data_IF_788411559680
#
_entry.id   IF_788411559680
#
_cell.length_a   1.000
_cell.length_b   1.000
_cell.length_c   1.000
_cell.angle_alpha   90.00
_cell.angle_beta   90.00
_cell.angle_gamma   90.00
#
_symmetry.space_group_name_H-M   'P 1'
#
loop_
_entity.id
_entity.type
_entity.pdbx_description
1 polymer ?
#
# COMPACT_ATOMS: atom_id res chain seq x y z
N UNK A 1 -11.41 34.42 -9.39
CA UNK A 1 -10.47 32.65 -9.35
C UNK A 1 -11.30 31.45 -9.63
N UNK A 2 -10.84 30.78 -10.60
CA UNK A 2 -11.03 29.40 -10.96
C UNK A 2 -11.15 28.96 -9.89
N UNK A 3 -12.37 27.99 -9.78
CA UNK A 3 -12.70 27.38 -8.59
C UNK A 3 -11.30 25.69 -9.19
N UNK A 4 -10.70 25.16 -8.09
CA UNK A 4 -10.28 23.99 -8.37
C UNK A 4 -11.16 22.86 -8.56
N UNK A 5 -10.54 22.13 -9.70
CA UNK A 5 -11.39 20.93 -9.54
C UNK A 5 -11.46 20.29 -8.29
N UNK A 6 -12.02 18.73 -8.33
CA UNK A 6 -12.06 18.12 -7.20
C UNK A 6 -10.81 16.96 -7.23
N UNK A 7 -10.21 16.64 -8.26
CA UNK A 7 -8.77 16.17 -8.02
C UNK A 7 -7.58 17.46 -7.74
N UNK A 8 -7.65 18.95 -8.24
CA UNK A 8 -6.92 19.37 -7.80
C UNK A 8 -6.98 20.09 -6.77
N UNK A 9 -8.32 19.95 -6.22
CA UNK A 9 -8.40 20.12 -4.31
C UNK A 9 -7.68 18.83 -3.42
N UNK A 10 -8.41 17.53 -3.96
CA UNK A 10 -7.18 16.72 -3.05
C UNK A 10 -5.63 16.68 -3.67
N UNK A 11 -5.10 17.06 -4.61
CA UNK A 11 -3.90 16.84 -5.06
C UNK A 11 -2.90 17.38 -4.09
N UNK A 12 -3.46 19.18 -3.88
CA UNK A 12 -3.27 20.22 -3.25
C UNK A 12 -2.73 20.07 -1.78
N UNK A 13 -4.09 19.19 -1.15
CA UNK A 13 -4.07 18.87 0.33
C UNK A 13 -3.06 17.77 0.74
N UNK A 14 -3.10 16.54 -0.39
CA UNK A 14 -1.72 15.86 -0.15
C UNK A 14 -0.50 16.17 -0.01
N UNK A 15 -0.53 17.41 -1.11
CA UNK A 15 1.55 17.91 -1.62
C UNK A 15 1.16 18.91 -0.06
N UNK A 16 0.74 19.43 0.26
CA UNK A 16 0.72 20.37 1.34
C UNK A 16 0.89 19.03 2.78
N UNK A 17 0.11 18.33 3.17
CA UNK A 17 0.51 17.24 4.09
C UNK A 17 1.80 17.11 3.95
N UNK A 18 2.32 16.28 2.50
CA UNK A 18 3.82 15.96 2.74
C UNK A 18 4.69 16.96 3.35
N UNK A 19 4.46 17.85 2.64
CA UNK A 19 5.54 19.40 3.05
C UNK A 19 5.38 19.51 3.86
N UNK A 20 4.63 19.24 5.46
CA UNK A 20 4.29 19.55 6.24
C UNK A 20 4.70 18.41 7.30
N UNK A 21 4.55 17.17 6.97
CA UNK A 21 5.80 16.39 7.29
C UNK A 21 7.19 16.54 7.44
N UNK A 22 7.50 16.77 6.14
CA UNK A 22 8.73 16.66 5.90
C UNK A 22 9.32 18.14 6.64
N UNK A 23 8.48 19.09 6.84
CA UNK A 23 9.50 20.32 7.84
C UNK A 23 9.06 19.79 9.55
N UNK A 24 8.36 19.33 9.56
CA UNK A 24 8.19 19.10 11.11
C UNK A 24 8.63 18.10 11.79
N UNK A 25 8.52 16.82 10.67
CA UNK A 25 9.04 15.16 11.35
C UNK A 25 10.75 15.44 11.20
N UNK A 26 11.27 14.55 12.68
CA UNK A 26 12.96 15.18 12.57
C UNK A 26 13.07 14.06 11.25
N UNK A 27 12.72 12.64 10.95
CA UNK A 27 13.15 11.73 10.28
C UNK A 27 11.68 10.77 9.39
N UNK A 28 11.26 11.56 8.41
CA UNK A 28 10.06 10.65 7.58
C UNK A 28 10.53 9.97 6.57
N UNK A 29 9.48 8.87 6.25
CA UNK A 29 10.06 8.22 4.94
C UNK A 29 8.72 7.93 4.52
N UNK A 30 8.66 7.41 2.95
CA UNK A 30 7.30 7.04 2.46
C UNK A 30 7.14 5.72 2.67
N UNK A 31 6.29 4.65 2.75
CA UNK A 31 6.52 3.33 2.38
C UNK A 31 6.29 3.19 0.99
N UNK A 32 6.74 2.77 0.60
CA UNK A 32 6.18 2.29 -1.31
C UNK A 32 6.19 0.16 -1.34
N UNK A 33 4.68 -0.38 -1.77
CA UNK A 33 4.15 -0.61 -1.62
C UNK A 33 4.50 -1.45 -3.15
N UNK A 34 4.53 -0.96 -4.05
CA UNK A 34 4.78 -0.90 -5.31
C UNK A 34 2.90 -0.63 -6.30
N UNK A 35 2.17 -1.00 -4.92
CA UNK A 35 0.69 -0.78 -5.43
C UNK A 35 0.12 0.25 -5.73
N UNK A 36 -0.96 1.00 -6.43
CA UNK A 36 -1.19 1.76 -6.98
C UNK A 36 -1.31 3.39 -6.51
N UNK A 37 -1.54 3.07 -5.23
CA UNK A 37 -2.09 3.96 -4.07
C UNK A 37 -0.60 4.57 -3.78
N UNK A 38 0.72 3.92 -3.92
CA UNK A 38 1.44 4.17 -3.17
C UNK A 38 2.52 5.08 -4.50
N UNK A 39 2.39 4.67 -5.81
CA UNK A 39 2.68 5.27 -6.88
C UNK A 39 1.83 6.67 -7.42
N UNK A 40 0.99 6.95 -6.88
CA UNK A 40 0.11 8.36 -6.56
C UNK A 40 1.13 9.06 -5.85
N UNK A 41 1.55 7.97 -4.25
CA UNK A 41 2.21 8.90 -3.19
C UNK A 41 3.28 9.66 -4.17
N UNK A 42 3.94 8.18 -4.49
CA UNK A 42 5.12 8.51 -5.17
C UNK A 42 5.26 9.98 -5.87
N UNK A 43 4.27 9.47 -7.05
CA UNK A 43 4.42 11.45 -8.05
C UNK A 43 4.14 12.43 -7.29
N UNK A 44 2.94 12.14 -6.17
CA UNK A 44 2.61 13.13 -5.12
C UNK A 44 3.90 14.22 -4.34
N UNK A 45 4.78 13.50 -3.72
CA UNK A 45 5.87 13.30 -3.76
C UNK A 45 6.98 14.14 -4.19
N UNK A 46 7.31 14.00 -5.51
CA UNK A 46 8.34 14.44 -6.67
C UNK A 46 7.50 15.12 -6.67
N UNK A 47 6.09 15.65 -6.93
CA UNK A 47 5.58 16.92 -7.53
C UNK A 47 5.72 17.91 -6.05
N UNK A 48 5.91 17.61 -4.96
CA UNK A 48 6.05 18.45 -3.81
C UNK A 48 6.95 19.38 -3.83
N UNK A 49 8.21 18.38 -4.03
CA UNK A 49 9.31 18.82 -3.81
C UNK A 49 10.09 19.14 -5.40
N UNK A 50 9.74 19.22 -6.33
CA UNK A 50 9.84 19.64 -8.06
C UNK A 50 10.43 20.99 -7.66
N UNK A 51 11.73 21.58 -8.58
CA UNK A 51 12.66 20.09 -9.32
C UNK A 51 13.83 19.46 -8.48
N UNK A 52 13.48 19.51 -6.78
CA UNK A 52 14.04 18.69 -6.20
C UNK A 52 13.88 17.72 -6.09
N UNK A 53 14.57 17.03 -5.25
CA UNK A 53 13.89 15.62 -4.45
C UNK A 53 13.25 15.54 -3.14
N UNK A 54 12.10 14.26 -3.23
CA UNK A 54 11.89 14.36 -1.93
C UNK A 54 12.98 14.22 -0.75
N UNK A 55 12.90 14.93 0.23
CA UNK A 55 14.22 14.98 1.19
C UNK A 55 13.72 13.87 2.35
N UNK A 56 13.27 13.23 1.52
CA UNK A 56 13.25 11.49 2.42
C UNK A 56 13.72 10.45 1.93
N UNK A 57 13.50 8.99 2.41
CA UNK A 57 13.78 8.01 1.99
C UNK A 57 12.44 6.88 1.81
N UNK A 58 12.49 6.21 0.60
CA UNK A 58 11.47 5.50 0.04
C UNK A 58 11.72 4.40 1.03
N UNK A 59 11.11 3.35 1.56
CA UNK A 59 10.85 2.21 2.57
C UNK A 59 9.77 1.22 1.55
N UNK A 60 10.96 -0.06 1.26
CA UNK A 60 10.05 -0.84 0.68
C UNK A 60 10.03 -2.40 1.51
N UNK A 61 8.94 -2.72 2.57
CA UNK A 61 9.23 -4.06 3.00
C UNK A 61 9.45 -5.42 2.36
N UNK A 62 10.13 -5.61 2.06
CA UNK A 62 10.11 -6.87 1.10
C UNK A 62 9.40 -8.21 2.03
N UNK A 63 8.32 -8.84 2.03
CA UNK A 63 7.83 -10.27 2.40
C UNK A 63 8.52 -11.34 1.35
N UNK A 64 9.56 -11.08 0.61
CA UNK A 64 10.18 -12.41 0.00
C UNK A 64 8.75 -13.10 -0.91
N UNK A 65 7.74 -12.70 -0.78
CA UNK A 65 6.65 -13.04 -1.79
C UNK A 65 6.05 -12.43 -2.47
N UNK A 66 6.28 -11.57 -3.03
CA UNK A 66 5.98 -10.46 -4.16
C UNK A 66 5.73 -11.05 -5.03
N UNK A 67 5.63 -10.76 -6.22
CA UNK A 67 5.30 -11.19 -7.85
C UNK A 67 6.42 -10.37 -8.41
N UNK A 68 7.04 -11.45 -9.06
CA UNK A 68 8.56 -10.73 -10.37
C UNK A 68 8.59 -9.30 -10.86
N UNK A 69 7.28 -9.21 -11.45
CA UNK A 69 6.90 -8.32 -12.25
C UNK A 69 6.70 -6.80 -10.82
N UNK A 70 6.12 -6.83 -9.89
CA UNK A 70 6.51 -5.89 -8.43
C UNK A 70 8.05 -5.43 -8.72
N UNK A 71 8.60 -6.58 -8.38
CA UNK A 71 10.14 -6.26 -7.66
C UNK A 71 10.58 -5.16 -9.53
N UNK A 72 10.63 -6.00 -10.28
CA UNK A 72 11.25 -5.45 -11.70
C UNK A 72 10.65 -4.33 -11.68
N UNK A 73 9.94 -3.32 -11.49
CA UNK A 73 9.12 -2.27 -11.91
C UNK A 73 9.40 -1.63 -10.38
N UNK A 74 9.47 -1.77 -9.03
CA UNK A 74 10.07 -0.83 -8.01
C UNK A 74 11.29 -0.50 -8.72
N UNK A 75 12.14 -1.42 -8.97
CA UNK A 75 13.89 -1.21 -9.37
C UNK A 75 13.93 -0.40 -10.50
N UNK A 76 13.11 -0.28 -11.28
CA UNK A 76 12.97 0.72 -12.47
C UNK A 76 12.65 1.57 -12.47
N UNK A 77 11.62 1.85 -11.67
CA UNK A 77 11.42 3.49 -10.92
C UNK A 77 12.56 4.02 -10.19
N UNK A 78 12.74 3.40 -9.39
CA UNK A 78 13.92 3.83 -8.25
C UNK A 78 15.02 4.27 -8.90
N UNK A 79 15.43 3.77 -9.74
CA UNK A 79 16.07 4.07 -10.85
C UNK A 79 15.79 5.11 -11.88
N UNK A 80 14.53 5.48 -12.54
CA UNK A 80 14.31 6.42 -13.54
C UNK A 80 13.97 7.38 -12.40
N UNK A 81 13.68 8.15 -11.48
CA UNK A 81 13.48 8.68 -10.41
C UNK A 81 14.91 9.15 -10.18
N UNK A 82 15.97 8.21 -9.84
CA UNK A 82 16.93 8.40 -9.18
C UNK A 82 16.36 8.78 -7.52
N UNK A 83 15.79 8.32 -6.64
CA UNK A 83 15.42 8.26 -5.60
C UNK A 83 16.21 7.22 -4.72
N UNK A 84 16.13 7.62 -3.70
CA UNK A 84 16.78 6.47 -2.31
C UNK A 84 15.57 5.69 -1.91
N UNK A 85 16.26 3.84 -2.49
CA UNK A 85 15.00 2.83 -2.15
C UNK A 85 15.52 1.89 -1.21
N UNK A 86 14.88 2.20 -0.02
CA UNK A 86 15.48 1.08 1.05
C UNK A 86 14.79 -0.15 1.29
N UNK A 87 15.25 -1.00 1.42
CA UNK A 87 14.38 -2.57 0.87
C UNK A 87 14.48 -3.04 2.97
N UNK A 88 13.94 -3.94 2.99
CA UNK A 88 14.21 -4.34 4.68
C UNK A 88 13.28 -5.39 4.58
N UNK A 89 13.88 -6.56 4.55
CA UNK A 89 13.62 -7.96 4.91
C UNK A 89 13.70 -8.40 6.59
N UNK A 90 12.65 -9.17 6.87
CA UNK A 90 12.52 -10.11 8.35
C UNK A 90 13.65 -11.21 8.33
N UNK A 91 15.06 -10.89 8.52
CA UNK A 91 15.76 -12.19 8.28
C UNK A 91 15.39 -13.31 9.45
N UNK A 92 15.15 -12.74 10.28
CA UNK A 92 14.57 -13.84 11.09
C UNK A 92 13.62 -14.54 10.77
N UNK A 93 12.29 -14.33 9.82
CA UNK A 93 11.37 -14.78 9.65
C UNK A 93 11.51 -15.60 8.55
N UNK A 94 12.73 -15.20 7.59
CA UNK A 94 13.57 -15.90 6.30
C UNK A 94 14.05 -17.30 7.12
N UNK A 95 15.43 -16.88 8.39
CA UNK A 95 15.66 -18.03 8.67
C UNK A 95 14.64 -19.58 9.01
N UNK A 96 13.50 -18.74 10.02
CA UNK A 96 12.74 -19.56 10.51
C UNK A 96 11.58 -20.36 9.18
N UNK A 97 12.02 -20.22 7.67
CA UNK A 97 10.99 -20.77 6.67
C UNK A 97 9.63 -20.08 6.39
N UNK A 98 9.58 -18.50 7.80
CA UNK A 98 8.16 -18.53 7.57
C UNK A 98 7.24 -17.89 5.82
N UNK A 99 6.77 -18.64 5.50
CA UNK A 99 5.91 -18.56 4.13
C UNK A 99 4.26 -18.60 4.33
N UNK A 100 3.45 -18.25 3.08
CA UNK A 100 2.41 -17.90 2.91
C UNK A 100 1.50 -19.32 2.87
N UNK A 101 2.26 -19.87 2.72
CA UNK A 101 0.81 -21.47 2.61
C UNK A 101 0.93 -22.33 4.36
N UNK A 102 2.24 -22.40 4.68
CA UNK A 102 2.39 -23.09 5.83
C UNK A 102 1.78 -21.81 7.37
N UNK A 103 2.11 -21.13 7.34
CA UNK A 103 2.08 -19.96 8.53
C UNK A 103 0.76 -18.94 8.10
N UNK A 104 -0.21 -18.90 6.99
CA UNK A 104 -1.37 -18.37 6.93
C UNK A 104 -1.35 -16.86 7.64
N UNK A 105 -2.07 -16.38 8.24
CA UNK A 105 -2.37 -15.07 9.03
C UNK A 105 -0.98 -14.92 9.62
N UNK A 106 -0.32 -15.79 10.29
CA UNK A 106 0.59 -15.55 11.24
C UNK A 106 2.38 -14.82 9.87
N UNK A 107 2.40 -15.66 8.77
CA UNK A 107 3.18 -15.16 7.43
C UNK A 107 3.15 -13.44 7.65
N UNK A 108 1.62 -13.04 7.49
CA UNK A 108 1.72 -11.52 7.49
C UNK A 108 2.01 -10.89 8.52
N UNK A 109 1.80 -11.30 9.90
CA UNK A 109 2.29 -10.64 10.97
C UNK A 109 3.88 -10.36 10.87
N UNK A 110 4.66 -11.80 10.76
CA UNK A 110 5.81 -11.68 10.95
C UNK A 110 6.74 -11.07 9.82
N UNK A 111 6.24 -11.10 8.59
CA UNK A 111 7.13 -11.02 7.01
C UNK A 111 6.95 -9.80 6.80
N UNK A 112 5.73 -9.06 7.04
CA UNK A 112 5.43 -7.48 6.61
C UNK A 112 4.98 -6.86 8.46
N UNK A 113 4.56 -7.04 8.90
CA UNK A 113 3.55 -6.14 10.26
C UNK A 113 5.41 -5.93 10.87
N UNK A 114 5.69 -6.76 12.03
CA UNK A 114 7.19 -6.80 12.58
C UNK A 114 8.34 -6.00 11.88
N UNK A 115 7.89 -7.09 10.39
CA UNK A 115 9.84 -6.45 9.46
C UNK A 115 9.34 -4.67 9.87
N UNK A 116 7.82 -4.50 9.17
CA UNK A 116 7.97 -3.06 9.18
C UNK A 116 8.30 -2.10 10.91
N UNK A 117 8.06 -2.33 11.82
CA UNK A 117 8.20 -2.21 13.20
C UNK A 117 9.89 -1.99 13.45
N UNK A 118 10.62 -3.37 12.52
CA UNK A 118 12.14 -3.41 12.81
C UNK A 118 12.85 -2.53 12.07
N UNK A 119 12.32 -2.14 10.46
CA UNK A 119 12.64 -1.28 10.19
C UNK A 119 12.86 0.05 10.24
N UNK A 120 11.70 0.46 10.94
CA UNK A 120 11.60 1.88 11.85
C UNK A 120 12.14 1.85 12.90
N UNK A 121 12.39 1.44 13.59
CA UNK A 121 13.41 1.43 14.73
C UNK A 121 14.48 1.03 14.25
N UNK A 122 15.47 -0.10 13.08
CA UNK A 122 16.19 0.29 12.89
C UNK A 122 16.93 1.35 12.43
N UNK A 123 16.10 1.99 11.81
CA UNK A 123 16.58 3.51 10.72
C UNK A 123 16.18 4.25 11.46
N UNK A 124 15.65 4.21 12.71
CA UNK A 124 15.11 5.72 13.56
C UNK A 124 14.04 6.55 13.13
N UNK A 125 13.07 5.96 12.00
CA UNK A 125 12.15 6.95 11.05
C UNK A 125 11.20 7.53 12.56
N UNK A 126 10.60 8.56 12.31
CA UNK A 126 9.34 9.29 13.55
C UNK A 126 8.34 9.34 12.45
N UNK A 127 8.52 9.99 11.50
CA UNK A 127 7.11 9.44 10.67
C UNK A 127 7.01 8.87 9.31
N UNK A 128 6.10 8.11 8.92
CA UNK A 128 6.01 6.86 7.80
C UNK A 128 4.85 7.52 6.84
N UNK A 129 4.72 7.98 5.83
CA UNK A 129 4.08 7.80 4.63
C UNK A 129 3.45 6.49 4.53
N UNK A 130 1.77 6.59 4.19
CA UNK A 130 1.61 5.69 3.37
C UNK A 130 0.12 5.66 2.71
N UNK A 131 -0.12 5.02 1.77
CA UNK A 131 -1.25 4.99 1.09
C UNK A 131 -2.49 4.48 1.17
N UNK A 132 -2.98 4.87 2.58
CA UNK A 132 -4.14 3.98 3.27
C UNK A 132 -5.54 5.48 2.71
N UNK A 133 -6.69 5.21 2.85
CA UNK A 133 -7.48 5.25 2.34
C UNK A 133 -8.83 4.72 3.10
N UNK A 134 -9.56 6.27 3.71
CA UNK A 134 -10.94 5.94 4.44
C UNK A 134 -11.95 5.02 3.83
N UNK A 135 -11.86 5.50 2.00
CA UNK A 135 -12.56 4.60 0.74
C UNK A 135 -12.39 2.89 1.59
N UNK A 136 -11.13 2.66 1.32
CA UNK A 136 -10.87 1.46 1.19
C UNK A 136 -11.62 0.85 2.48
N UNK A 137 -11.48 1.22 3.74
CA UNK A 137 -11.73 0.35 4.61
C UNK A 137 -12.22 1.08 5.81
N UNK A 138 -13.66 1.26 6.51
CA UNK A 138 -14.33 1.60 7.38
C UNK A 138 -13.27 2.52 8.93
N UNK A 139 -12.41 1.75 8.99
CA UNK A 139 -11.21 1.87 10.53
C UNK A 139 -10.53 3.27 9.71
N UNK A 140 -9.73 2.81 8.57
CA UNK A 140 -9.22 4.00 8.47
C UNK A 140 -9.53 5.20 8.76
N UNK A 141 -11.09 5.67 8.75
CA UNK A 141 -11.18 6.92 9.35
C UNK A 141 -10.80 7.15 10.74
N UNK A 142 -11.09 6.56 11.34
CA UNK A 142 -10.66 6.57 13.16
C UNK A 142 -9.39 7.19 13.21
N UNK A 143 -8.50 6.67 12.11
CA UNK A 143 -7.11 6.87 12.08
C UNK A 143 -6.73 8.40 11.84
N UNK A 144 -7.12 8.87 11.58
CA UNK A 144 -7.26 10.22 10.68
C UNK A 144 -6.47 9.95 9.46
N UNK A 145 -5.49 11.64 9.34
CA UNK A 145 -4.27 11.91 8.22
C UNK A 145 -3.28 11.31 9.15
N UNK A 146 -2.96 11.98 10.28
CA UNK A 146 -1.94 12.07 11.23
C UNK A 146 -2.53 11.00 12.39
N UNK A 147 -2.29 9.85 12.49
CA UNK A 147 -2.16 8.51 13.14
C UNK A 147 -1.02 8.51 14.24
N UNK A 148 -1.85 8.57 14.79
CA UNK A 148 -0.35 8.78 16.57
C UNK A 148 -0.15 6.90 16.65
N UNK A 149 1.16 6.86 16.96
CA UNK A 149 1.45 5.33 17.33
C UNK A 149 2.31 5.90 18.53
N UNK A 150 2.23 4.94 19.66
CA UNK A 150 3.06 5.36 20.97
C UNK A 150 4.08 4.42 21.09
N UNK A 151 5.16 4.10 21.85
CA UNK A 151 6.09 3.47 21.95
C UNK A 151 6.15 2.18 21.43
N UNK A 152 5.75 1.04 21.87
CA UNK A 152 5.43 -0.02 21.02
C UNK A 152 4.48 0.00 19.40
N UNK A 153 4.76 1.13 19.07
CA UNK A 153 4.66 0.86 17.74
C UNK A 153 2.79 0.59 16.99
N UNK A 154 2.00 0.84 18.45
CA UNK A 154 0.61 0.54 18.39
C UNK A 154 -0.29 2.09 18.21
N UNK A 155 -1.82 1.81 17.05
CA UNK A 155 -2.22 3.18 17.57
C UNK A 155 -3.21 3.03 18.70
N UNK A 156 -2.99 4.13 19.16
CA UNK A 156 -4.03 4.16 20.61
C UNK A 156 -4.89 5.30 20.28
N UNK A 157 -6.15 5.17 19.93
CA UNK A 157 -7.23 5.67 19.44
C UNK A 157 -7.94 6.91 20.98
N UNK A 158 -7.09 6.33 21.88
CA UNK A 158 -7.92 7.37 23.00
C UNK A 158 -6.41 8.61 22.72
N UNK A 159 -5.44 8.70 22.60
CA UNK A 159 -4.98 9.55 22.39
C UNK A 159 -4.53 10.44 20.51
N UNK A 160 -5.24 9.89 19.99
CA UNK A 160 -5.64 10.28 19.18
C UNK A 160 -5.97 11.88 18.40
N UNK A 161 -5.25 12.48 17.95
CA UNK A 161 -5.39 14.25 17.93
C UNK A 161 -6.41 14.82 17.13
N UNK A 162 -7.71 15.74 17.53
CA UNK A 162 -7.94 16.28 16.67
C UNK A 162 -7.41 17.00 15.12
N UNK A 163 -8.13 17.08 14.21
CA UNK A 163 -7.48 17.43 12.96
C UNK A 163 -8.58 18.48 12.18
N UNK A 164 -9.11 19.70 13.35
CA UNK A 164 -9.93 21.08 12.69
C UNK A 164 -9.01 21.92 12.13
N UNK A 165 -9.63 22.48 11.29
CA UNK A 165 -9.06 23.45 10.09
C UNK A 165 -7.81 22.93 9.54
N UNK A 166 -7.44 21.64 9.04
CA UNK A 166 -6.03 21.21 8.43
C UNK A 166 -5.02 21.46 9.99
N UNK A 167 -4.89 21.65 10.64
CA UNK A 167 -3.99 21.60 11.37
C UNK A 167 -4.14 20.54 12.18
N UNK A 168 -2.40 20.27 12.02
CA UNK A 168 -1.65 18.75 12.12
C UNK A 168 -0.44 19.22 13.50
N UNK A 169 -0.90 17.83 14.70
CA UNK A 169 -0.25 18.01 15.67
C UNK A 169 0.55 16.65 15.16
N UNK A 170 2.06 17.00 15.35
CA UNK A 170 2.86 16.29 14.72
C UNK A 170 3.87 16.37 16.11
N UNK A 171 3.85 16.90 17.15
CA UNK A 171 4.54 16.53 18.37
C UNK A 171 4.45 15.16 18.61
N UNK A 172 5.53 14.61 18.77
CA UNK A 172 5.56 13.08 19.59
C UNK A 172 6.91 13.29 20.46
N UNK A 173 6.73 12.14 21.74
CA UNK A 173 7.85 11.75 22.59
C UNK A 173 8.68 10.92 22.01
N UNK A 174 10.13 10.80 22.79
CA UNK A 174 11.02 9.49 22.82
C UNK A 174 10.09 8.16 22.39
N UNK A 175 10.74 7.71 21.54
CA UNK A 175 10.04 6.51 21.14
C UNK A 175 9.10 6.28 20.73
N UNK A 176 7.87 7.20 20.29
CA UNK A 176 6.89 7.29 19.51
C UNK A 176 7.10 7.75 18.35
N UNK A 177 5.93 7.36 16.88
CA UNK A 177 6.15 7.84 16.07
C UNK A 177 4.35 7.87 14.88
N UNK A 178 4.52 8.75 14.10
CA UNK A 178 3.60 8.74 13.01
C UNK A 178 3.26 8.17 12.10
N UNK A 179 1.61 7.65 11.61
CA UNK A 179 1.39 7.40 10.02
C UNK A 179 0.95 7.90 10.02
N UNK A 180 1.52 8.64 8.66
CA UNK A 180 0.98 9.73 8.17
C UNK A 180 0.22 9.43 6.73
N UNK A 181 -1.00 9.21 6.55
CA UNK A 181 -1.88 8.60 5.14
C UNK A 181 -2.38 10.60 3.87
N UNK A 182 -1.66 11.03 3.28
CA UNK A 182 -1.84 11.90 2.84
C UNK A 182 -2.97 11.83 1.65
N UNK A 183 -3.16 10.41 0.78
CA UNK A 183 -4.54 10.72 0.47
C UNK A 183 -5.60 9.52 0.97
N UNK A 184 -5.75 9.81 2.37
CA UNK A 184 -6.85 9.13 3.35
C UNK A 184 -8.38 10.43 2.76
N UNK A 185 -8.27 11.02 1.98
CA UNK A 185 -9.93 11.41 1.61
C UNK A 185 -10.13 11.14 0.09
N UNK A 186 -9.57 10.55 -0.89
CA UNK A 186 -9.10 9.56 -2.09
C UNK A 186 -10.16 8.61 -1.80
N UNK A 187 -10.64 8.53 -3.16
CA UNK A 187 -11.46 6.90 -3.56
C UNK A 187 -10.87 5.82 -4.17
N UNK A 188 -11.39 5.11 -4.44
CA UNK A 188 -10.56 4.28 -5.44
C UNK A 188 -10.76 4.93 -7.19
N UNK A 189 -12.04 5.29 -7.42
CA UNK A 189 -12.33 6.21 -8.45
C UNK A 189 -11.18 7.18 -8.64
N UNK A 190 -10.69 8.27 -7.56
CA UNK A 190 -9.73 9.24 -7.98
C UNK A 190 -8.18 8.90 -7.93
N UNK A 191 -7.96 7.76 -7.16
CA UNK A 191 -6.97 7.21 -7.49
C UNK A 191 -6.54 6.62 -9.18
N UNK A 192 -7.48 6.56 -9.53
CA UNK A 192 -7.09 5.62 -11.18
C UNK A 192 -7.55 7.04 -11.92
N UNK A 193 -8.44 8.03 -11.89
CA UNK A 193 -8.99 9.12 -12.73
C UNK A 193 -7.48 10.30 -12.71
N UNK A 194 -6.74 9.70 -11.70
CA UNK A 194 -5.42 10.97 -11.11
C UNK A 194 -4.64 10.25 -12.00
N UNK A 195 -4.09 8.93 -11.80
CA UNK A 195 -3.46 7.97 -12.44
C UNK A 195 -2.89 8.33 -14.20
N UNK A 196 -4.35 8.50 -14.44
CA UNK A 196 -4.69 8.81 -15.54
C UNK A 196 -4.27 10.09 -16.21
N UNK A 197 -4.72 11.61 -15.35
CA UNK A 197 -4.54 12.37 -15.92
C UNK A 197 -3.10 12.88 -15.87
N UNK A 198 -2.17 12.34 -15.12
CA UNK A 198 -0.87 12.84 -14.63
C UNK A 198 -0.03 11.67 -15.39
N UNK A 199 -0.79 10.80 -16.42
CA UNK A 199 -0.16 9.80 -17.09
C UNK A 199 1.20 8.98 -16.26
N UNK A 200 0.85 8.31 -14.84
CA UNK A 200 1.33 7.85 -13.69
C UNK A 200 1.37 6.20 -14.48
N UNK A 201 3.21 6.22 -14.03
CA UNK A 201 3.23 4.61 -14.60
C UNK A 201 2.86 3.15 -13.30
N UNK A 202 2.45 2.52 -13.48
CA UNK A 202 1.77 1.44 -12.65
C UNK A 202 2.09 0.20 -12.83
N UNK A 203 2.59 -0.68 -12.23
CA UNK A 203 2.86 -2.17 -12.31
C UNK A 203 1.77 -2.73 -13.23
N UNK A 204 2.49 -3.81 -14.29
CA UNK A 204 1.56 -3.88 -15.47
C UNK A 204 0.63 -5.21 -15.14
N UNK A 205 0.77 -5.71 -13.52
CA UNK A 205 -0.33 -6.70 -12.74
C UNK A 205 -1.86 -5.92 -13.23
N UNK A 206 -2.21 -4.35 -12.86
CA UNK A 206 -3.20 -4.02 -12.88
C UNK A 206 -3.76 -4.05 -13.83
N UNK A 207 -3.39 -4.40 -15.58
CA UNK A 207 -3.75 -4.57 -16.51
C UNK A 207 -3.96 -6.12 -17.02
N UNK A 208 -5.43 -6.00 -17.65
CA UNK A 208 -5.47 -7.22 -18.15
C UNK A 208 -4.62 -7.94 -19.24
N UNK A 209 -4.21 -9.16 -19.00
CA UNK A 209 -3.13 -10.27 -19.86
C UNK A 209 -3.15 -11.57 -19.43
N UNK A 210 -3.35 -12.42 -20.89
CA UNK A 210 -2.79 -13.98 -20.16
C UNK A 210 -1.82 -14.00 -19.41
N UNK A 211 -2.23 -14.99 -18.09
CA UNK A 211 -1.38 -15.04 -17.14
C UNK A 211 -1.89 -16.67 -16.97
N UNK A 212 -1.03 -17.54 -16.26
CA UNK A 212 -1.21 -18.46 -15.87
C UNK A 212 -1.76 -18.75 -14.62
N UNK A 213 -2.63 -19.51 -14.36
CA UNK A 213 -3.52 -19.26 -12.95
C UNK A 213 -4.03 -20.70 -12.65
N UNK A 214 -3.94 -20.37 -11.12
CA UNK A 214 -5.05 -21.47 -10.53
C UNK A 214 -6.61 -21.74 -9.82
N UNK A 215 -7.39 -22.34 -9.88
CA UNK A 215 -8.45 -21.74 -9.08
C UNK A 215 -8.32 -22.86 -7.66
N UNK A 216 -8.17 -21.80 -6.67
CA UNK A 216 -8.69 -22.51 -5.02
C UNK A 216 -9.37 -21.64 -4.39
N UNK A 217 -10.37 -22.43 -3.73
CA UNK A 217 -10.69 -22.13 -2.83
C UNK A 217 -11.81 -20.89 -3.21
N UNK A 218 -12.39 -20.54 -4.86
CA UNK A 218 -12.72 -19.61 -5.15
C UNK A 218 -12.03 -18.46 -5.69
N UNK A 219 -10.77 -18.66 -4.93
CA UNK A 219 -10.00 -17.46 -5.90
C UNK A 219 -9.06 -18.23 -6.91
N UNK A 220 -8.65 -17.11 -7.74
CA UNK A 220 -7.95 -17.16 -9.08
C UNK A 220 -6.72 -16.26 -8.72
N UNK A 221 -5.76 -17.43 -8.34
CA UNK A 221 -4.03 -17.48 -7.79
C UNK A 221 -3.31 -17.67 -9.06
N UNK A 222 -2.48 -16.54 -9.40
CA UNK A 222 -1.35 -16.93 -10.56
C UNK A 222 -0.42 -17.21 -10.43
N UNK A 223 0.01 -17.81 -10.89
CA UNK A 223 1.39 -18.98 -10.79
C UNK A 223 2.56 -18.32 -11.56
N UNK A 224 3.46 -17.44 -10.65
CA UNK A 224 4.66 -16.39 -11.06
C UNK A 224 5.80 -16.97 -10.81
N UNK A 225 5.81 -18.42 -9.95
CA UNK A 225 6.94 -19.43 -9.96
C UNK A 225 6.98 -20.78 -8.91
N UNK A 226 7.78 -21.30 -9.43
CA UNK A 226 8.07 -22.80 -9.06
C UNK A 226 7.51 -23.39 -6.69
N UNK A 227 7.60 -22.05 -6.54
CA UNK A 227 7.33 -21.85 -5.16
C UNK A 227 5.51 -22.32 -4.82
N UNK A 228 5.12 -21.89 -5.69
CA UNK A 228 3.36 -22.34 -5.76
C UNK A 228 3.26 -23.94 -5.75
N UNK A 229 2.89 -24.81 -4.88
CA UNK A 229 2.76 -26.39 -5.06
C UNK A 229 1.29 -26.44 -5.10
N UNK A 230 1.19 -27.06 -6.49
CA UNK A 230 -0.14 -27.55 -6.76
C UNK A 230 -0.55 -28.48 -5.82
N UNK A 231 -1.59 -28.66 -5.32
CA UNK A 231 -3.06 -29.69 -4.58
C UNK A 231 -3.25 -30.17 -5.35
N UNK A 232 -3.80 -31.98 -4.93
CA UNK A 232 -4.70 -32.64 -6.16
C UNK A 232 -5.69 -32.46 -6.79
N UNK A 233 -5.63 -32.68 -8.00
CA UNK A 233 -6.48 -31.92 -8.59
C UNK A 233 -6.43 -30.47 -9.21
N UNK A 234 -5.55 -29.34 -8.69
CA UNK A 234 -5.61 -28.42 -9.37
C UNK A 234 -4.71 -28.43 -10.40
N UNK A 235 -5.26 -27.51 -11.22
CA UNK A 235 -4.56 -27.74 -12.98
C UNK A 235 -3.97 -26.23 -13.05
N UNK A 236 -2.98 -26.08 -13.90
CA UNK A 236 -2.77 -24.81 -14.47
C UNK A 236 -3.37 -24.54 -15.99
N UNK A 237 -4.11 -23.12 -15.71
CA UNK A 237 -4.87 -22.58 -16.95
C UNK A 237 -4.53 -21.45 -17.33
N UNK A 238 -4.42 -21.07 -18.49
CA UNK A 238 -4.28 -19.70 -18.65
C UNK A 238 -5.31 -18.77 -19.27
N UNK A 239 -5.76 -17.72 -18.41
CA UNK A 239 -6.84 -16.67 -18.35
C UNK A 239 -6.47 -15.46 -18.33
N UNK A 240 -6.72 -14.61 -19.23
CA UNK A 240 -6.66 -13.16 -19.21
C UNK A 240 -7.41 -12.43 -18.16
N UNK A 241 -6.48 -12.11 -17.06
CA UNK A 241 -6.75 -12.00 -15.96
C UNK A 241 -6.00 -10.96 -15.24
N UNK A 242 -6.50 -9.93 -14.55
CA UNK A 242 -5.65 -8.48 -13.98
C UNK A 242 -6.27 -8.58 -12.13
N UNK A 243 -5.49 -7.40 -11.52
CA UNK A 243 -5.50 -7.56 -10.34
C UNK A 243 -6.31 -6.10 -9.56
N UNK A 244 -6.85 -6.32 -8.84
CA UNK A 244 -7.70 -4.92 -8.62
C UNK A 244 -6.87 -4.11 -7.16
N UNK A 245 -5.80 -5.37 -6.32
CA UNK A 245 -5.13 -4.13 -5.72
C UNK A 245 -3.97 -5.56 -5.35
N UNK A 246 -2.96 -5.21 -5.15
CA UNK A 246 -1.87 -5.88 -4.87
C UNK A 246 -1.03 -6.14 -3.57
N UNK A 247 -0.60 -7.17 -3.19
CA UNK A 247 -0.13 -7.41 -2.00
C UNK A 247 0.86 -8.74 -2.04
N UNK A 248 0.86 -9.66 -0.94
CA UNK A 248 1.69 -10.95 -1.47
C UNK A 248 1.50 -12.03 -2.25
N UNK A 249 2.11 -12.62 -3.10
CA UNK A 249 2.06 -13.47 -4.15
C UNK A 249 1.53 -14.88 -3.11
N UNK A 250 0.83 -15.68 -2.78
CA UNK A 250 -0.15 -15.92 -3.34
C UNK A 250 -1.29 -15.76 -2.44
N UNK A 251 -1.60 -14.94 -1.83
CA UNK A 251 -2.78 -14.08 -0.84
C UNK A 251 -3.34 -12.79 -1.57
N UNK A 252 -2.58 -13.15 -3.14
CA UNK A 252 -3.59 -11.68 -4.01
C UNK A 252 -4.56 -12.52 -5.21
N UNK A 253 -5.60 -12.47 -4.93
CA UNK A 253 -6.63 -13.32 -6.22
C UNK A 253 -6.43 -12.16 -7.05
N UNK A 254 -6.44 -12.43 -8.54
CA UNK A 254 -7.00 -11.93 -9.56
C UNK A 254 -8.06 -12.09 -9.83
N UNK A 255 -8.77 -11.54 -10.97
CA UNK A 255 -10.15 -11.20 -11.72
C UNK A 255 -9.97 -11.49 -12.99
N UNK A 256 -10.99 -12.22 -13.33
CA UNK A 256 -11.01 -11.99 -14.76
C UNK A 256 -11.78 -11.05 -15.64
N UNK A 257 -10.97 -10.49 -16.32
CA UNK A 257 -11.26 -9.00 -17.15
C UNK A 257 -10.60 -9.00 -18.34
N UNK A 258 -11.15 -8.17 -19.56
CA UNK A 258 -10.48 -7.76 -20.48
C UNK A 258 -9.87 -6.88 -20.48
N UNK A 259 -9.89 -5.34 -19.59
CA UNK A 259 -9.44 -4.23 -19.12
C UNK A 259 -8.29 -4.02 -19.29
N UNK A 260 -7.37 -3.98 -20.70
CA UNK A 260 -5.96 -3.86 -20.87
C UNK A 260 -5.76 -2.19 -21.15
N UNK A 261 -6.62 -1.33 -20.83
CA UNK A 261 -6.35 0.01 -20.90
C UNK A 261 -6.78 0.68 -19.15
N UNK A 262 -6.52 2.21 -19.20
CA UNK A 262 -7.22 2.70 -17.95
C UNK A 262 -8.28 3.53 -18.12
N UNK A 263 -8.69 3.40 -19.60
CA UNK A 263 -10.09 3.94 -19.75
C UNK A 263 -11.36 2.66 -19.30
N UNK A 264 -10.64 1.36 -19.79
CA UNK A 264 -11.69 -0.09 -18.89
C UNK A 264 -11.69 0.01 -17.84
N UNK A 265 -10.65 -0.36 -16.84
CA UNK A 265 -10.32 -0.53 -16.11
C UNK A 265 -11.35 0.93 -14.75
N UNK A 266 -11.06 2.04 -15.46
CA UNK A 266 -11.87 2.94 -14.80
C UNK A 266 -13.57 2.31 -14.71
N UNK A 267 -14.03 2.13 -16.21
CA UNK A 267 -15.16 1.57 -16.28
C UNK A 267 -15.23 0.14 -15.60
N UNK A 268 -14.81 -0.33 -15.49
CA UNK A 268 -15.22 -1.54 -14.20
C UNK A 268 -15.53 -1.07 -13.06
N UNK A 269 -14.26 -0.28 -12.58
CA UNK A 269 -13.89 0.18 -11.33
C UNK A 269 -15.50 1.45 -10.90
N UNK A 270 -15.74 1.83 -11.69
CA UNK A 270 -17.72 2.57 -11.64
C UNK A 270 -18.63 1.41 -12.10
N UNK A 271 -18.60 0.60 -12.38
CA UNK A 271 -19.65 0.07 -12.88
C UNK A 271 -19.32 -1.51 -10.88
N UNK A 272 -18.22 -1.51 -10.87
CA UNK A 272 -17.97 -2.38 -9.52
C UNK A 272 -18.91 -2.05 -8.31
N UNK A 273 -19.58 -3.01 -7.90
CA UNK A 273 -20.67 -2.89 -6.47
C UNK A 273 -19.43 -3.02 -5.51
N UNK A 274 -18.90 -3.85 -5.10
CA UNK A 274 -17.55 -4.05 -3.97
C UNK A 274 -16.83 -3.69 -3.84
N UNK A 275 -16.46 -4.00 -2.70
CA UNK A 275 -14.73 -2.94 -2.49
C UNK A 275 -13.95 -3.75 -3.16
N UNK A 276 -12.45 -3.36 -3.31
CA UNK A 276 -11.56 -3.58 -3.76
C UNK A 276 -10.69 -4.20 -2.95
N UNK A 277 -11.29 -4.95 -1.94
CA UNK A 277 -10.54 -5.59 -0.64
C UNK A 277 -10.94 -6.94 -1.09
N UNK A 278 -12.38 -7.16 -1.59
CA UNK A 278 -12.82 -8.22 -1.65
C UNK A 278 -12.09 -9.82 -2.31
N UNK A 279 -10.82 -9.14 -3.30
CA UNK A 279 -10.04 -10.15 -3.87
C UNK A 279 -8.79 -10.73 -2.92
N UNK A 280 -8.80 -10.16 -1.81
CA UNK A 280 -7.80 -10.49 -1.20
C UNK A 280 -8.28 -12.10 -0.24
N UNK A 281 -7.40 -12.93 -0.73
CA UNK A 281 -8.03 -14.11 0.31
C UNK A 281 -7.62 -14.37 1.57
N UNK A 282 -6.58 -13.50 1.92
CA UNK A 282 -6.88 -12.65 3.62
C UNK A 282 -7.60 -12.01 4.33
N UNK A 283 -8.45 -11.72 3.99
CA UNK A 283 -9.41 -10.68 4.36
C UNK A 283 -10.70 -11.12 4.82
N UNK A 284 -10.91 -12.47 4.26
CA UNK A 284 -12.17 -13.30 4.45
C UNK A 284 -12.18 -13.09 6.15
N UNK A 285 -11.20 -12.07 7.35
CA UNK A 285 -11.87 -12.96 8.49
C UNK A 285 -12.53 -12.19 9.56
N UNK A 286 -12.93 -12.48 10.36
CA UNK A 286 -14.26 -12.00 11.35
C UNK A 286 -14.07 -10.38 11.30
N UNK A 287 -15.13 -9.63 11.18
CA UNK A 287 -15.31 -8.01 11.93
C UNK A 287 -14.76 -7.61 12.77
N UNK A 288 -13.84 -6.66 12.72
CA UNK A 288 -13.12 -6.05 13.28
C UNK A 288 -11.36 -6.44 13.61
N UNK A 289 -11.43 -7.60 12.80
CA UNK A 289 -9.88 -8.10 12.64
C UNK A 289 -8.55 -7.00 12.42
N UNK A 290 -9.06 -5.89 11.85
CA UNK A 290 -8.07 -5.05 10.79
C UNK A 290 -7.88 -3.57 11.97
N UNK A 291 -9.09 -3.62 12.85
CA UNK A 291 -9.02 -2.88 14.22
C UNK A 291 -7.92 -3.10 14.58
N UNK A 292 -7.89 -4.65 15.69
CA UNK A 292 -7.24 -5.43 16.19
C UNK A 292 -5.49 -5.25 15.96
N UNK A 293 -5.82 -6.01 14.25
CA UNK A 293 -3.91 -5.81 14.04
C UNK A 293 -3.36 -4.01 13.81
N UNK A 294 -4.20 -3.15 13.12
CA UNK A 294 -3.78 -1.60 13.63
C UNK A 294 -3.01 -1.62 15.32
N UNK A 295 -3.93 -2.45 16.37
CA UNK A 295 -3.79 -1.59 17.72
C UNK A 295 -2.23 -2.72 17.56
N UNK A 296 -2.01 -3.82 17.16
CA UNK A 296 -0.91 -4.54 16.96
C UNK A 296 0.41 -3.61 16.00
N UNK A 297 0.38 -2.69 15.91
CA UNK A 297 1.00 -1.81 14.71
C UNK A 297 0.90 -2.16 12.97
N UNK A 298 -0.16 -2.85 12.41
CA UNK A 298 -0.42 -2.95 11.55
C UNK A 298 -0.62 -1.69 10.94
N UNK A 299 0.05 -1.68 9.32
CA UNK A 299 -0.35 -0.54 8.00
C UNK A 299 -1.33 -0.59 7.43
#
# INVERSE_FOLDING_TARGET
MEKLSHLDALEAEAIYIIREVAAECEKPVMLYSIGKDSSVMLHLAMKAFYPEKPPFPFLHVNTTWKFKEMIKFRDEQAKKLGIEMLEYINEDGVKQGINPFDHGSAYTDIMKTQALKQALTKYGFTAAFGGGRRDEEKSRAKERIFSFRNSAQAWDPKNQRPEMWKLYNTKIQKGESMRVFPISNWTEKDIWQYIQRENIEIVPLYFAKERPVIYREGNIIMVDDDRLKLRPGEKIENKKVRFRTLGCYPLTGGIESEADTLDEIIDETLSAVSSERTSRVIDHEAAGSMERRKREGYF
#
